data_IF_344220392132
#
_entry.id   IF_344220392132
#
_cell.length_a   1.000
_cell.length_b   1.000
_cell.length_c   1.000
_cell.angle_alpha   90.00
_cell.angle_beta   90.00
_cell.angle_gamma   90.00
#
_symmetry.space_group_name_H-M   'P 1'
#
loop_
_entity.id
_entity.type
_entity.pdbx_description
1 polymer ?
#
# COMPACT_ATOMS: atom_id res chain seq x y z
N UNK A 1 -17.50 -2.78 5.67
CA UNK A 1 -17.66 -1.67 4.94
C UNK A 1 -16.69 -2.21 4.05
N UNK A 2 -16.38 -1.30 2.83
CA UNK A 2 -15.18 -1.18 2.02
C UNK A 2 -14.25 0.02 2.32
N UNK A 3 -13.17 -0.15 2.14
CA UNK A 3 -12.12 0.95 2.41
C UNK A 3 -12.74 1.86 0.94
N UNK A 4 -12.32 2.96 1.24
CA UNK A 4 -12.36 3.96 0.06
C UNK A 4 -10.48 4.51 -0.23
N UNK A 5 -10.70 4.92 -1.64
CA UNK A 5 -9.33 5.69 -1.70
C UNK A 5 -8.81 6.42 -0.72
N UNK A 6 -9.27 7.51 -0.54
CA UNK A 6 -9.24 8.07 1.08
C UNK A 6 -9.07 7.78 2.39
N UNK A 7 -9.12 6.65 2.76
CA UNK A 7 -9.17 5.88 4.12
C UNK A 7 -8.06 5.13 3.83
N UNK A 8 -8.10 4.65 2.60
CA UNK A 8 -6.14 3.79 2.47
C UNK A 8 -5.34 4.43 2.20
N UNK A 9 -5.58 6.11 1.53
CA UNK A 9 -4.04 7.21 1.53
C UNK A 9 -4.03 7.25 3.48
N UNK A 10 -5.31 7.28 3.48
CA UNK A 10 -5.01 7.88 5.48
C UNK A 10 -4.19 6.72 6.13
N UNK A 11 -4.84 5.31 6.00
CA UNK A 11 -4.12 4.19 6.57
C UNK A 11 -2.66 3.84 6.37
N UNK A 12 -2.21 3.85 4.69
CA UNK A 12 -0.83 4.10 4.45
C UNK A 12 -0.15 5.07 4.99
N UNK A 13 -0.47 6.19 4.78
CA UNK A 13 0.46 7.45 5.92
C UNK A 13 0.57 7.22 7.85
N UNK A 14 -0.26 6.67 8.21
CA UNK A 14 -0.17 5.94 9.37
C UNK A 14 0.88 5.26 9.64
N UNK A 15 0.63 4.34 9.06
CA UNK A 15 1.20 3.21 8.92
C UNK A 15 3.12 3.25 8.46
N UNK A 16 3.13 3.97 7.48
CA UNK A 16 4.43 4.63 7.21
C UNK A 16 4.99 5.37 7.81
N UNK A 17 4.35 6.44 9.06
CA UNK A 17 4.85 7.02 10.12
C UNK A 17 4.92 6.53 11.15
N UNK A 18 4.09 5.63 11.39
CA UNK A 18 4.91 4.74 12.95
C UNK A 18 6.05 3.78 12.32
N UNK A 19 6.50 3.39 11.02
CA UNK A 19 7.46 2.32 10.57
C UNK A 19 8.66 3.11 10.44
N UNK A 20 8.71 4.41 10.03
CA UNK A 20 9.86 5.66 9.87
C UNK A 20 9.85 6.38 11.70
N UNK A 21 8.76 6.22 12.08
CA UNK A 21 8.88 6.46 13.36
C UNK A 21 9.03 8.33 13.29
N UNK A 22 8.27 8.93 11.58
CA UNK A 22 8.09 10.66 11.80
C UNK A 22 6.60 10.86 11.65
N UNK A 23 6.38 12.28 11.52
CA UNK A 23 4.97 12.01 11.67
C UNK A 23 4.02 12.05 10.13
N UNK A 24 2.83 12.23 10.50
CA UNK A 24 2.25 12.33 8.88
C UNK A 24 2.10 13.08 8.04
N UNK A 25 2.47 14.14 8.48
CA UNK A 25 2.92 15.36 8.47
C UNK A 25 3.98 15.60 7.20
N UNK A 26 4.92 14.66 7.44
CA UNK A 26 6.40 14.50 6.87
C UNK A 26 6.36 13.97 5.46
N UNK A 27 5.04 12.84 5.87
CA UNK A 27 5.05 11.82 4.33
C UNK A 27 3.83 12.73 3.74
N UNK A 28 4.76 12.58 2.34
CA UNK A 28 4.36 13.25 1.33
C UNK A 28 3.63 12.03 0.49
N UNK A 29 2.34 12.62 0.29
CA UNK A 29 1.16 11.58 -1.17
C UNK A 29 1.81 12.37 -2.79
N UNK A 30 2.38 11.28 -3.22
CA UNK A 30 3.02 11.46 -4.34
C UNK A 30 2.15 11.44 -5.42
N UNK A 31 1.22 10.27 -5.50
CA UNK A 31 -0.31 10.54 -6.32
C UNK A 31 -1.10 8.98 -6.23
N UNK A 32 -2.49 8.48 -6.22
CA UNK A 32 -3.20 7.94 -5.96
C UNK A 32 -3.85 7.33 -7.34
N UNK A 33 -3.18 6.60 -7.70
CA UNK A 33 -4.05 5.39 -8.93
C UNK A 33 -4.58 4.62 -8.72
N UNK A 34 -5.93 4.21 -9.86
CA UNK A 34 -6.41 2.99 -9.60
C UNK A 34 -5.74 2.52 -10.33
N UNK A 35 -5.41 1.16 -10.23
CA UNK A 35 -5.00 -0.19 -10.88
C UNK A 35 -5.35 -1.28 -10.68
N UNK A 36 -5.14 -1.94 -12.06
CA UNK A 36 -5.51 -3.46 -11.71
C UNK A 36 -4.17 -3.95 -11.40
N UNK A 37 -4.46 -5.15 -10.29
CA UNK A 37 -3.52 -5.83 -10.23
C UNK A 37 -3.32 -7.35 -10.13
N UNK A 38 -2.74 -7.89 -10.38
CA UNK A 38 -2.35 -9.79 -11.25
C UNK A 38 -2.99 -10.89 -10.24
N UNK A 39 -3.13 -10.51 -9.05
CA UNK A 39 -3.55 -11.07 -7.69
C UNK A 39 -4.04 -10.44 -6.92
N UNK A 40 -4.72 -11.70 -6.27
CA UNK A 40 -5.39 -11.07 -5.14
C UNK A 40 -4.83 -10.50 -3.49
N UNK A 41 -3.63 -10.64 -3.82
CA UNK A 41 -2.66 -10.00 -2.76
C UNK A 41 -2.00 -8.93 -3.39
N UNK A 42 -2.11 -8.40 -4.83
CA UNK A 42 -2.11 -6.86 -5.41
C UNK A 42 -0.78 -6.86 -5.85
N UNK A 43 -0.21 -7.89 -6.10
CA UNK A 43 1.14 -8.18 -6.16
C UNK A 43 2.35 -7.99 -5.40
N UNK A 44 1.58 -8.16 -4.11
CA UNK A 44 2.77 -7.54 -2.98
C UNK A 44 2.11 -8.94 -1.88
N UNK A 45 2.32 -10.49 -2.62
CA UNK A 45 2.21 -11.74 -1.82
C UNK A 45 3.32 -11.55 -0.78
N UNK A 46 2.85 -11.91 0.50
CA UNK A 46 3.81 -11.68 1.55
C UNK A 46 4.70 -13.06 0.96
N UNK A 47 6.03 -13.56 1.78
CA UNK A 47 6.84 -14.70 1.86
C UNK A 47 6.17 -16.07 2.34
N UNK A 48 5.11 -16.96 1.38
CA UNK A 48 4.87 -18.11 1.78
C UNK A 48 3.28 -17.92 1.61
N UNK A 49 2.73 -16.50 0.84
CA UNK A 49 1.31 -16.17 0.65
C UNK A 49 0.99 -17.20 -1.00
N UNK A 50 0.27 -18.05 -1.36
CA UNK A 50 -0.53 -18.73 -1.62
C UNK A 50 -1.19 -17.52 -2.11
N UNK A 51 -1.44 -16.69 -3.54
CA UNK A 51 -2.12 -15.72 -3.97
C UNK A 51 -2.72 -16.08 -5.07
N UNK A 52 -4.07 -15.82 -5.01
CA UNK A 52 -5.24 -16.21 -6.25
C UNK A 52 -4.83 -15.38 -7.28
N UNK A 53 -4.67 -15.72 -8.17
CA UNK A 53 -4.59 -16.14 -9.83
C UNK A 53 -6.06 -14.99 -10.36
N UNK A 54 -5.95 -13.79 -9.94
CA UNK A 54 -7.28 -13.13 -10.45
C UNK A 54 -6.79 -11.67 -10.26
N UNK A 55 -7.60 -10.87 -11.29
CA UNK A 55 -7.12 -9.38 -11.47
C UNK A 55 -8.08 -8.81 -10.47
N UNK A 56 -7.40 -7.96 -9.83
CA UNK A 56 -7.75 -7.38 -8.39
C UNK A 56 -7.87 -5.78 -8.58
N UNK A 57 -8.89 -5.10 -8.90
CA UNK A 57 -8.69 -3.91 -8.92
C UNK A 57 -8.96 -2.78 -7.64
N UNK A 58 -7.77 -2.26 -7.74
CA UNK A 58 -7.38 -1.66 -6.43
C UNK A 58 -6.88 0.00 -6.73
N UNK A 59 -6.05 0.30 -5.84
CA UNK A 59 -5.26 1.94 -5.63
C UNK A 59 -4.00 1.33 -5.40
N UNK A 60 -3.37 2.36 -6.09
CA UNK A 60 -1.64 2.51 -6.45
C UNK A 60 -1.43 3.61 -5.20
N UNK A 61 -1.04 3.49 -4.14
CA UNK A 61 -0.64 5.04 -3.50
C UNK A 61 0.97 5.24 -3.47
N UNK A 62 1.38 6.19 -3.83
CA UNK A 62 2.68 6.27 -3.61
C UNK A 62 2.80 7.72 -2.49
N UNK A 63 3.61 7.16 -1.57
CA UNK A 63 3.89 7.88 -0.27
C UNK A 63 5.49 8.32 -0.54
N UNK A 64 6.29 9.43 -0.21
CA UNK A 64 7.36 10.12 -0.24
C UNK A 64 7.66 10.45 1.19
N UNK A 65 8.46 10.01 1.95
CA UNK A 65 8.85 10.04 3.06
C UNK A 65 10.67 9.84 3.37
N UNK A 66 11.28 10.96 4.24
CA UNK A 66 13.03 11.20 4.29
C UNK A 66 13.47 10.30 3.25
N UNK A 67 13.02 11.09 2.23
CA UNK A 67 13.81 11.36 0.57
C UNK A 67 13.92 9.68 -0.29
N UNK A 68 12.86 8.60 0.41
CA UNK A 68 12.44 7.56 0.12
C UNK A 68 10.98 7.36 -0.58
N UNK A 69 11.21 6.63 -1.41
CA UNK A 69 9.21 6.70 -2.14
C UNK A 69 8.75 5.15 -1.58
N UNK A 70 7.79 4.81 -1.21
CA UNK A 70 7.07 4.16 -0.57
C UNK A 70 5.66 3.30 -1.50
N UNK A 71 5.43 2.33 -1.86
CA UNK A 71 4.61 2.33 -3.06
C UNK A 71 3.88 1.35 -2.03
N UNK A 72 2.31 1.83 -1.64
CA UNK A 72 1.36 1.22 -1.21
C UNK A 72 0.17 0.36 -2.43
N UNK A 73 -0.37 -0.56 -1.68
CA UNK A 73 -1.62 -1.00 -2.72
C UNK A 73 -2.73 -1.80 -1.63
N UNK A 74 -3.58 -0.66 -2.19
CA UNK A 74 -4.71 -0.71 -1.50
C UNK A 74 -6.04 -1.30 -2.37
N UNK A 75 -6.79 -2.57 -1.92
CA UNK A 75 -7.96 -2.33 -2.28
C UNK A 75 -9.40 -2.36 -1.37
N UNK A 76 -10.65 -2.51 -1.93
CA UNK A 76 -11.41 -2.66 -0.64
C UNK A 76 -11.79 -3.33 0.61
N UNK A 77 -10.75 -4.00 0.56
CA UNK A 77 -10.75 -4.84 1.79
C UNK A 77 -9.50 -5.15 2.42
N UNK A 78 -8.29 -5.11 1.48
CA UNK A 78 -7.06 -5.29 2.12
C UNK A 78 -5.77 -3.88 1.72
N UNK A 79 -4.97 -3.60 2.66
CA UNK A 79 -4.19 -2.00 2.62
C UNK A 79 -2.58 -3.10 2.55
N UNK A 80 -1.46 -2.88 1.53
CA UNK A 80 -0.63 -3.79 1.39
C UNK A 80 0.85 -2.89 0.93
N UNK A 81 1.82 -2.75 2.01
CA UNK A 81 3.04 -2.16 1.66
C UNK A 81 3.86 -2.97 0.30
N UNK A 82 4.22 -2.49 -0.84
CA UNK A 82 4.38 -3.09 -2.07
C UNK A 82 6.46 -3.01 -2.07
N UNK A 83 7.13 -3.84 -1.59
CA UNK A 83 8.45 -3.86 -2.22
C UNK A 83 9.51 -3.06 -0.74
N UNK A 84 9.05 -2.80 0.13
CA UNK A 84 9.56 -2.08 1.15
C UNK A 84 11.12 -3.41 2.30
N UNK A 85 11.96 -2.85 1.78
CA UNK A 85 13.28 -3.23 2.04
C UNK A 85 13.38 -5.01 1.49
N UNK A 86 12.69 -4.88 0.34
CA UNK A 86 12.83 -6.36 -0.21
C UNK A 86 11.61 -7.36 0.34
N UNK A 87 10.92 -6.82 1.09
CA UNK A 87 9.88 -7.54 1.31
C UNK A 87 8.53 -6.49 1.15
N UNK A 88 7.23 -7.42 0.95
CA UNK A 88 5.83 -7.04 0.91
C UNK A 88 5.31 -7.08 2.70
N UNK A 89 4.43 -5.93 2.90
CA UNK A 89 3.83 -5.94 4.71
C UNK A 89 2.47 -6.29 4.23
N UNK A 90 1.27 -6.76 5.07
CA UNK A 90 -0.11 -6.51 5.09
C UNK A 90 -0.38 -5.13 6.05
N UNK A 91 -1.50 -4.54 6.16
CA UNK A 91 -1.85 -3.35 7.32
C UNK A 91 -3.05 -4.18 7.79
#
# INVERSE_FOLDING_TARGET
MALSKEEAIQKARQDLALRLGVSESDIETQSVDDADFPDTALGASVADEMSGQMITPGWRIRLRANGQTFEYRANQHHLRLYNHKGANFRI
#
